data_IF_825707430793
#
_entry.id   IF_825707430793
#
_cell.length_a   1.000
_cell.length_b   1.000
_cell.length_c   1.000
_cell.angle_alpha   90.00
_cell.angle_beta   90.00
_cell.angle_gamma   90.00
#
_symmetry.space_group_name_H-M   'P 1'
#
loop_
_entity.id
_entity.type
_entity.pdbx_description
1 polymer ?
#
# COMPACT_ATOMS: atom_id res chain seq x y z
N UNK A 1 1.51 5.96 16.30
CA UNK A 1 -0.23 5.38 16.34
C UNK A 1 -0.03 3.73 17.37
N UNK A 2 0.84 3.08 16.82
CA UNK A 2 1.35 1.81 17.66
C UNK A 2 1.68 1.85 19.29
N UNK A 3 2.88 3.42 19.84
CA UNK A 3 3.23 3.41 20.75
C UNK A 3 2.26 3.93 21.81
N UNK A 4 1.24 4.31 21.19
CA UNK A 4 0.24 5.93 21.83
C UNK A 4 -0.76 4.53 22.41
N UNK A 5 -1.41 3.78 21.45
CA UNK A 5 -2.09 2.68 21.48
C UNK A 5 -1.69 1.81 22.48
N UNK A 6 -0.50 1.09 22.86
CA UNK A 6 0.44 0.27 23.39
C UNK A 6 -0.14 1.09 25.44
N UNK A 7 0.44 2.47 25.21
CA UNK A 7 0.57 3.19 26.35
C UNK A 7 -1.08 3.45 27.21
N UNK A 8 -1.90 3.75 26.07
CA UNK A 8 -3.40 3.94 26.47
C UNK A 8 -3.73 2.74 27.12
N UNK A 9 -3.85 1.19 26.48
CA UNK A 9 -3.78 0.19 26.89
C UNK A 9 -3.35 -0.42 28.82
N UNK A 10 -2.39 -0.12 28.15
CA UNK A 10 -1.56 0.02 29.97
C UNK A 10 -2.37 0.95 30.57
N UNK A 11 -2.47 1.93 30.77
CA UNK A 11 -3.01 3.17 31.45
C UNK A 11 -3.97 2.73 31.77
N UNK A 12 -5.18 2.51 31.34
CA UNK A 12 -6.68 2.27 31.58
C UNK A 12 -6.51 0.77 32.02
N UNK A 13 -6.09 -0.33 32.15
CA UNK A 13 -5.39 -1.28 33.01
C UNK A 13 -5.32 -0.48 34.74
N UNK A 14 -5.24 0.32 35.12
CA UNK A 14 -4.60 0.57 36.30
C UNK A 14 -6.14 0.93 37.91
N UNK A 15 -7.36 0.07 36.76
CA UNK A 15 -8.36 0.41 38.04
C UNK A 15 -8.54 -0.90 37.72
N UNK A 16 -8.71 -1.52 39.24
CA UNK A 16 -9.84 -2.99 39.89
C UNK A 16 -9.97 -4.33 38.99
N UNK A 17 -9.34 -5.31 39.54
CA UNK A 17 -9.81 -6.41 38.88
C UNK A 17 -10.79 -7.12 38.98
N UNK A 18 -11.91 -6.68 38.36
CA UNK A 18 -13.49 -7.38 38.37
C UNK A 18 -13.91 -7.55 37.03
N UNK A 19 -13.87 -8.41 36.21
CA UNK A 19 -15.21 -9.57 35.25
C UNK A 19 -14.46 -9.96 34.60
N UNK A 20 -14.20 -11.33 34.96
CA UNK A 20 -14.34 -12.16 33.56
C UNK A 20 -15.66 -12.63 32.42
N UNK A 21 -15.31 -11.98 31.52
CA UNK A 21 -16.26 -12.48 30.18
C UNK A 21 -15.95 -12.95 29.47
N UNK A 22 -15.30 -14.28 29.27
CA UNK A 22 -15.90 -15.60 27.81
C UNK A 22 -16.33 -14.65 27.23
N UNK A 23 -15.48 -14.85 25.58
CA UNK A 23 -16.01 -15.05 23.95
C UNK A 23 -15.24 -14.26 23.15
N UNK A 24 -14.02 -15.04 22.74
CA UNK A 24 -13.08 -14.54 21.77
C UNK A 24 -12.27 -15.98 21.28
N UNK A 25 -13.05 -16.36 20.02
CA UNK A 25 -12.94 -17.52 19.07
C UNK A 25 -10.93 -18.27 19.06
N UNK A 26 -10.54 -18.83 19.12
CA UNK A 26 -8.94 -19.14 19.05
C UNK A 26 -8.73 -18.65 17.96
N UNK A 27 -7.70 -17.81 18.48
CA UNK A 27 -6.76 -17.11 17.02
C UNK A 27 -5.59 -18.67 16.99
N UNK A 28 -5.49 -18.71 16.27
CA UNK A 28 -4.89 -19.85 14.97
C UNK A 28 -3.43 -20.24 15.87
N UNK A 29 -3.02 -21.30 16.52
CA UNK A 29 -1.97 -21.63 16.49
C UNK A 29 -0.69 -20.99 16.10
N UNK A 30 -0.38 -19.83 17.08
CA UNK A 30 0.69 -18.67 17.46
C UNK A 30 0.99 -18.40 18.68
N UNK A 31 1.35 -18.62 19.40
CA UNK A 31 1.63 -18.05 21.30
C UNK A 31 1.07 -17.21 21.20
N UNK A 32 -0.06 -17.14 22.21
CA UNK A 32 -1.48 -15.92 22.54
C UNK A 32 -0.91 -14.90 23.22
N UNK A 33 0.92 -14.42 23.03
CA UNK A 33 1.22 -13.46 23.72
C UNK A 33 1.58 -12.31 22.99
N UNK A 34 1.12 -11.07 24.21
CA UNK A 34 1.24 -9.50 23.06
C UNK A 34 2.38 -9.53 22.81
N UNK A 35 3.92 -9.69 22.84
CA UNK A 35 4.73 -9.89 21.92
C UNK A 35 4.50 -10.58 20.71
N UNK A 36 3.88 -11.79 20.49
CA UNK A 36 3.69 -12.27 18.97
C UNK A 36 2.91 -11.21 18.33
N UNK A 37 2.11 -11.06 18.79
CA UNK A 37 0.70 -9.77 18.46
C UNK A 37 1.39 -8.47 17.91
N UNK A 38 2.61 -7.86 18.51
CA UNK A 38 3.33 -7.13 18.16
C UNK A 38 4.29 -7.45 16.74
N UNK A 39 5.00 -8.59 16.74
CA UNK A 39 5.67 -8.77 15.68
C UNK A 39 5.12 -9.15 14.60
N UNK A 40 3.44 -9.68 14.98
CA UNK A 40 2.94 -9.09 13.50
C UNK A 40 2.61 -7.89 12.96
N UNK A 41 2.73 -7.03 14.03
CA UNK A 41 2.42 -5.57 13.16
C UNK A 41 3.21 -4.98 12.87
N UNK A 42 4.68 -5.17 13.29
CA UNK A 42 5.81 -4.79 13.01
C UNK A 42 6.57 -5.80 11.62
N UNK A 43 5.71 -6.75 11.45
CA UNK A 43 5.68 -7.45 9.88
C UNK A 43 5.15 -6.75 8.99
N UNK A 44 3.92 -6.78 9.57
CA UNK A 44 2.81 -5.72 8.74
C UNK A 44 2.95 -4.19 8.06
N UNK A 45 4.07 -3.90 9.53
CA UNK A 45 4.09 -2.44 8.60
C UNK A 45 5.66 -2.13 7.46
N UNK A 46 6.36 -3.33 7.56
CA UNK A 46 7.60 -3.80 6.95
C UNK A 46 6.73 -4.11 5.35
N UNK A 47 5.36 -4.26 5.66
CA UNK A 47 5.32 -4.68 4.28
C UNK A 47 4.13 -3.84 3.97
N UNK A 48 4.18 -2.77 4.63
CA UNK A 48 3.15 -1.44 4.17
C UNK A 48 4.28 -0.89 3.69
N UNK A 49 5.54 -0.29 3.90
CA UNK A 49 6.58 0.20 3.33
C UNK A 49 7.40 -0.29 1.99
N UNK A 50 7.28 -1.93 2.05
CA UNK A 50 7.63 -2.23 0.89
C UNK A 50 6.49 -2.19 -0.33
N UNK A 51 5.18 -2.24 0.16
CA UNK A 51 4.00 -1.84 -0.61
C UNK A 51 3.75 -0.08 -1.48
N UNK A 52 4.34 0.23 -0.27
CA UNK A 52 4.59 2.23 -1.13
C UNK A 52 5.60 2.15 -1.63
N UNK A 53 6.76 1.48 -1.40
CA UNK A 53 8.30 1.39 -2.38
C UNK A 53 7.78 1.06 -4.14
N UNK A 54 7.21 0.33 -4.24
CA UNK A 54 6.76 -0.66 -5.31
C UNK A 54 5.71 0.13 -6.21
N UNK A 55 4.87 0.74 -5.32
CA UNK A 55 3.84 1.72 -5.82
C UNK A 55 5.20 3.33 -6.07
N UNK A 56 6.06 3.58 -5.79
CA UNK A 56 6.66 4.49 -6.40
C UNK A 56 7.64 4.35 -8.00
N UNK A 57 8.33 2.74 -7.65
CA UNK A 57 8.85 2.54 -8.89
C UNK A 57 7.71 2.12 -9.72
N UNK A 58 6.66 1.81 -9.68
CA UNK A 58 5.36 0.93 -10.55
C UNK A 58 5.43 2.98 -11.69
N UNK A 59 5.01 3.88 -10.60
CA UNK A 59 4.99 5.08 -11.18
C UNK A 59 6.36 5.90 -11.87
N UNK A 60 7.45 5.37 -11.48
CA UNK A 60 8.69 5.76 -12.21
C UNK A 60 8.57 5.14 -13.48
N UNK A 61 8.50 4.04 -13.23
CA UNK A 61 8.65 3.06 -14.77
C UNK A 61 7.80 3.27 -15.38
N UNK A 62 6.26 3.19 -15.60
CA UNK A 62 5.28 4.38 -16.17
C UNK A 62 5.90 5.24 -16.56
N UNK A 63 5.99 6.51 -16.06
CA UNK A 63 6.82 7.21 -16.65
C UNK A 63 7.63 7.31 -17.46
N UNK A 64 8.69 6.66 -17.52
CA UNK A 64 9.77 5.99 -18.43
C UNK A 64 9.23 5.37 -19.43
N UNK A 65 8.42 4.47 -19.60
CA UNK A 65 7.39 3.61 -20.74
C UNK A 65 6.81 4.64 -21.33
N UNK A 66 6.58 5.90 -21.10
CA UNK A 66 5.81 6.82 -21.66
C UNK A 66 6.78 7.83 -22.57
N UNK A 67 8.11 8.11 -21.85
CA UNK A 67 8.68 9.24 -22.35
C UNK A 67 9.79 8.05 -23.44
N UNK A 68 9.67 7.16 -23.08
CA UNK A 68 10.71 5.78 -24.27
C UNK A 68 9.51 5.89 -25.58
N UNK A 69 8.00 5.70 -25.46
CA UNK A 69 7.00 5.27 -26.73
C UNK A 69 7.45 6.59 -27.29
N UNK A 70 6.72 7.87 -26.44
CA UNK A 70 7.34 9.44 -26.72
C UNK A 70 8.69 9.94 -27.91
N UNK A 71 9.38 9.18 -27.18
CA UNK A 71 10.60 9.33 -28.13
C UNK A 71 10.78 8.82 -29.28
N UNK A 72 10.36 7.36 -29.53
CA UNK A 72 9.81 6.75 -30.64
C UNK A 72 9.73 7.26 -31.42
N UNK A 73 7.80 7.67 -30.97
CA UNK A 73 7.11 8.56 -31.91
C UNK A 73 7.85 10.12 -32.78
N UNK A 74 8.76 10.59 -32.13
CA UNK A 74 9.21 11.43 -31.90
C UNK A 74 10.26 11.33 -33.34
N UNK A 75 11.02 9.89 -33.50
CA UNK A 75 11.56 10.19 -34.65
C UNK A 75 10.88 10.29 -36.15
N UNK A 76 9.79 10.25 -36.32
CA UNK A 76 9.17 10.44 -37.46
C UNK A 76 7.88 11.57 -37.47
N UNK A 77 7.77 11.79 -36.14
CA UNK A 77 6.66 12.91 -36.02
C UNK A 77 6.87 13.61 -35.70
N UNK A 78 6.32 14.97 -36.39
CA UNK A 78 6.09 16.36 -35.23
C UNK A 78 5.87 16.01 -33.97
N UNK A 79 6.56 16.78 -32.81
CA UNK A 79 5.82 17.01 -31.30
C UNK A 79 4.51 16.64 -30.91
N UNK A 80 3.70 17.66 -31.64
CA UNK A 80 2.20 17.42 -31.56
C UNK A 80 1.66 15.80 -31.45
N UNK A 81 1.72 15.79 -32.67
CA UNK A 81 1.59 14.17 -33.38
C UNK A 81 2.26 12.99 -32.50
N UNK A 82 3.26 13.17 -31.96
CA UNK A 82 3.91 12.28 -31.46
C UNK A 82 3.55 11.98 -29.90
N UNK A 83 2.89 13.48 -29.40
CA UNK A 83 1.64 13.53 -27.95
C UNK A 83 0.89 12.49 -28.13
N UNK A 84 0.29 12.91 -29.26
CA UNK A 84 -0.98 12.39 -29.69
C UNK A 84 -1.11 11.09 -29.93
N UNK A 85 -0.37 10.46 -30.45
CA UNK A 85 -0.40 8.92 -30.86
C UNK A 85 0.35 8.26 -29.44
N UNK A 86 1.20 8.81 -28.48
CA UNK A 86 1.21 7.89 -27.03
C UNK A 86 0.23 8.12 -26.28
N UNK A 87 -0.59 9.28 -26.06
CA UNK A 87 -2.28 9.30 -25.65
C UNK A 87 -3.50 8.53 -25.71
N UNK A 88 -2.96 8.22 -27.56
CA UNK A 88 -3.73 7.20 -28.10
C UNK A 88 -3.89 5.32 -27.28
N UNK A 89 -2.77 5.88 -27.27
CA UNK A 89 -2.15 4.19 -26.83
C UNK A 89 -2.33 3.72 -25.19
N UNK A 90 -2.55 4.78 -24.71
CA UNK A 90 -2.03 4.57 -23.23
C UNK A 90 -3.54 4.71 -22.67
N UNK A 91 -4.83 4.91 -24.13
CA UNK A 91 -6.24 5.28 -23.70
C UNK A 91 -6.65 3.70 -24.22
N UNK A 92 -5.55 3.00 -24.75
CA UNK A 92 -6.11 1.81 -25.51
C UNK A 92 -6.14 0.63 -24.70
N UNK A 93 -4.97 1.23 -23.75
CA UNK A 93 -4.25 -0.27 -23.13
C UNK A 93 -4.97 -0.14 -21.51
N UNK A 94 -5.27 1.13 -20.91
CA UNK A 94 -5.88 1.52 -19.89
C UNK A 94 -7.48 1.20 -20.00
N UNK A 95 -7.89 0.81 -18.96
CA UNK A 95 -9.26 0.53 -18.64
C UNK A 95 -10.08 1.87 -18.50
N UNK A 96 -11.30 1.90 -19.64
CA UNK A 96 -12.13 2.73 -19.38
C UNK A 96 -12.18 3.47 -18.17
N UNK A 97 -11.93 4.47 -17.21
CA UNK A 97 -12.03 4.85 -16.08
C UNK A 97 -13.97 4.98 -15.92
N UNK A 98 -14.32 4.25 -15.59
CA UNK A 98 -15.82 3.86 -14.38
C UNK A 98 -14.87 5.29 -13.58
N UNK A 99 -15.92 6.08 -13.57
CA UNK A 99 -15.86 7.33 -12.57
C UNK A 99 -15.48 7.45 -11.62
N UNK A 100 -14.18 7.15 -11.17
CA UNK A 100 -14.04 7.71 -9.54
C UNK A 100 -14.48 8.94 -9.04
#
# INVERSE_FOLDING_TARGET
>A
MLKKLIEELISETSQDPEIAKEGIPPLGSGSGTFFDLYNVIDVMKGQEEVAKRAVIKSYFNFGKALNDQFSHYLKTNPKHTAQALVNQEVRKQLPDSESI
#
